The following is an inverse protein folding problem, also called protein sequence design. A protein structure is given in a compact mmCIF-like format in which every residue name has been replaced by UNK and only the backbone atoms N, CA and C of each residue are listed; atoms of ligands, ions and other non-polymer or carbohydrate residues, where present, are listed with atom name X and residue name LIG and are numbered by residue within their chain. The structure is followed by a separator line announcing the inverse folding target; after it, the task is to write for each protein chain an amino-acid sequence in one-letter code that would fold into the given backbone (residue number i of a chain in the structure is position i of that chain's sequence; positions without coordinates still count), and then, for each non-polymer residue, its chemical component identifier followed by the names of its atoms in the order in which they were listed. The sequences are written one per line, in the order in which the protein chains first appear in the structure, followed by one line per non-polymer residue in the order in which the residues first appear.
data_IF_655157584480
#
_entry.id   IF_655157584480
#
_cell.length_a   1.000
_cell.length_b   1.000
_cell.length_c   1.000
_cell.angle_alpha   90.00
_cell.angle_beta   90.00
_cell.angle_gamma   90.00
#
_symmetry.space_group_name_H-M   'P 1'
#
loop_
_entity.id
_entity.type
_entity.pdbx_description
1 polymer ?
#
# COMPACT_ATOMS: atom_id res chain seq x y z
N UNK A 1 25.43 0.54 4.81
CA UNK A 1 24.97 -0.69 5.12
C UNK A 1 23.70 -0.63 4.50
N UNK A 2 22.94 -1.63 3.35
CA UNK A 2 21.48 -1.93 3.15
C UNK A 2 20.72 -2.75 4.39
N UNK A 3 19.88 -2.38 4.78
CA UNK A 3 19.28 -2.60 5.29
C UNK A 3 18.14 -3.75 5.03
N UNK A 4 17.95 -4.78 6.00
CA UNK A 4 17.75 -5.84 4.89
C UNK A 4 16.31 -6.29 6.21
N UNK A 5 14.64 -6.52 5.09
CA UNK A 5 13.73 -6.33 6.34
C UNK A 5 13.30 -8.07 6.36
N UNK A 6 12.79 -8.80 7.18
CA UNK A 6 12.81 -9.91 6.99
C UNK A 6 11.80 -10.32 6.39
N UNK A 7 10.88 -9.44 5.74
CA UNK A 7 9.73 -9.63 4.50
C UNK A 7 9.88 -9.36 3.15
N UNK A 8 11.50 -9.27 3.10
CA UNK A 8 12.16 -8.56 1.67
C UNK A 8 12.98 -9.70 1.65
N UNK A 9 12.91 -11.05 1.69
CA UNK A 9 13.65 -11.96 0.90
C UNK A 9 14.10 -11.94 -0.34
N UNK A 10 15.23 -12.10 -0.53
CA UNK A 10 16.05 -12.46 -1.70
C UNK A 10 16.24 -10.71 -2.17
N UNK A 11 16.22 -9.82 -1.26
CA UNK A 11 16.89 -8.51 -1.06
C UNK A 11 15.79 -7.52 -1.59
N UNK A 12 16.51 -6.01 -1.88
CA UNK A 12 15.56 -4.92 -1.61
C UNK A 12 14.87 -4.62 -3.12
N UNK A 13 13.89 -3.87 -3.14
CA UNK A 13 12.62 -3.64 -3.73
C UNK A 13 13.36 -3.49 -5.02
N UNK A 14 12.72 -3.00 -6.40
CA UNK A 14 13.15 -2.38 -7.52
C UNK A 14 12.89 -1.57 -7.82
N UNK A 15 11.13 -1.68 -7.37
CA UNK A 15 10.24 0.19 -7.47
C UNK A 15 9.58 -0.60 -5.96
N UNK A 16 8.93 0.74 -5.88
CA UNK A 16 8.07 1.62 -4.39
C UNK A 16 7.36 1.77 -5.10
N UNK A 17 5.96 1.50 -5.13
CA UNK A 17 4.41 2.30 -5.05
C UNK A 17 3.61 2.50 -4.42
N UNK A 18 3.92 4.09 -3.82
CA UNK A 18 3.17 5.17 -3.22
C UNK A 18 1.96 5.50 -3.62
N UNK A 19 0.77 4.98 -2.32
CA UNK A 19 -0.50 5.37 -3.17
C UNK A 19 -1.30 6.17 -2.41
N UNK A 20 -2.02 7.17 -2.37
CA UNK A 20 -2.20 8.29 -1.54
C UNK A 20 -3.37 8.35 -1.70
N UNK A 21 -4.55 8.00 -1.03
CA UNK A 21 -5.95 7.92 -0.92
C UNK A 21 -6.05 9.62 0.15
N UNK A 22 -6.98 10.51 -0.62
CA UNK A 22 -7.78 11.45 0.07
C UNK A 22 -9.30 11.03 0.49
N UNK A 23 -9.51 10.74 1.64
CA UNK A 23 -10.99 10.21 2.26
C UNK A 23 -11.48 11.74 2.29
N UNK A 24 -13.06 11.35 2.63
CA UNK A 24 -13.89 12.49 2.96
C UNK A 24 -13.50 12.87 4.87
N UNK A 25 -13.74 14.22 5.01
CA UNK A 25 -13.79 14.70 6.13
C UNK A 25 -14.20 13.37 7.24
N UNK A 26 -13.44 13.82 8.06
CA UNK A 26 -13.39 12.45 9.30
C UNK A 26 -13.79 11.34 9.27
N UNK A 27 -13.22 10.44 7.92
CA UNK A 27 -13.44 9.24 7.69
C UNK A 27 -12.01 8.33 8.06
N UNK A 28 -11.08 8.91 8.57
CA UNK A 28 -9.78 8.17 8.65
C UNK A 28 -9.74 7.47 9.83
N UNK A 29 -10.72 7.14 10.65
CA UNK A 29 -10.49 6.59 12.08
C UNK A 29 -11.25 5.03 11.65
N UNK A 30 -12.48 5.34 10.33
CA UNK A 30 -13.22 4.54 9.69
C UNK A 30 -12.57 3.35 8.61
N UNK A 31 -11.53 4.46 8.30
CA UNK A 31 -11.06 2.91 7.06
C UNK A 31 -10.25 2.76 7.30
N UNK A 32 -9.16 3.00 8.92
CA UNK A 32 -8.25 1.96 9.50
C UNK A 32 -8.95 1.33 10.53
N UNK A 33 -9.66 1.31 11.08
CA UNK A 33 -10.30 0.46 11.26
C UNK A 33 -10.88 -1.13 10.31
N UNK A 34 -11.22 -0.77 9.44
CA UNK A 34 -11.69 -1.69 8.23
C UNK A 34 -10.86 -2.39 7.72
N UNK A 35 -9.27 -1.01 7.34
CA UNK A 35 -8.35 -1.93 6.72
C UNK A 35 -7.56 -3.07 7.41
N UNK A 36 -7.48 -2.42 8.92
CA UNK A 36 -6.73 -3.54 9.78
C UNK A 36 -8.20 -4.77 10.31
N UNK A 37 -9.01 -4.77 10.26
CA UNK A 37 -10.09 -5.83 10.16
C UNK A 37 -10.04 -6.75 9.11
N UNK A 38 -10.56 -5.79 8.07
CA UNK A 38 -10.82 -6.65 7.15
C UNK A 38 -9.81 -7.02 5.37
N UNK A 39 -8.69 -5.65 5.68
CA UNK A 39 -7.49 -5.49 4.42
C UNK A 39 -6.37 -5.71 4.38
N UNK A 40 -5.64 -5.70 5.85
CA UNK A 40 -4.46 -5.68 5.76
C UNK A 40 -3.99 -6.85 5.97
N UNK A 41 -4.55 -8.24 6.14
CA UNK A 41 -4.05 -9.38 6.26
C UNK A 41 -4.09 -10.02 4.43
N UNK A 42 -5.24 -9.72 3.95
CA UNK A 42 -5.18 -10.31 2.36
C UNK A 42 -4.59 -9.44 1.70
N UNK A 43 -4.40 -7.96 1.92
CA UNK A 43 -2.96 -7.22 1.41
C UNK A 43 -2.05 -7.33 1.43
N UNK A 44 -1.61 -7.50 2.73
CA UNK A 44 -0.15 -8.20 2.55
C UNK A 44 0.45 -9.44 2.37
N UNK A 45 -0.57 -10.38 2.49
CA UNK A 45 -0.39 -11.83 1.89
C UNK A 45 0.14 -12.00 0.46
N UNK A 46 -0.56 -11.18 -0.18
CA UNK A 46 -0.96 -10.98 -1.51
C UNK A 46 -0.05 -10.47 -2.02
N UNK A 47 0.40 -9.01 -2.02
CA UNK A 47 1.38 -7.78 -2.16
C UNK A 47 2.66 -8.28 -1.21
N UNK A 48 2.90 -8.66 -0.35
CA UNK A 48 4.61 -9.47 -0.05
C UNK A 48 4.71 -8.01 0.98
N UNK A 49 5.03 -7.24 0.12
CA UNK A 49 6.66 -6.02 0.96
C UNK A 49 5.72 -4.79 0.87
N UNK A 50 5.13 -4.51 2.67
CA UNK A 50 4.59 -3.33 2.90
C UNK A 50 5.89 -2.26 3.20
N UNK A 51 5.89 -1.48 2.47
CA UNK A 51 7.16 -0.37 2.94
C UNK A 51 6.81 0.22 4.19
N UNK A 52 5.58 0.55 3.72
CA UNK A 52 4.79 1.48 5.06
C UNK A 52 3.27 2.54 4.65
N UNK A 53 2.66 2.43 5.99
CA UNK A 53 1.45 2.77 5.79
C UNK A 53 1.30 3.99 7.00
N UNK A 54 1.02 5.29 6.76
CA UNK A 54 1.13 6.20 6.99
C UNK A 54 -0.48 7.31 7.17
N UNK A 55 -0.49 7.71 7.39
CA UNK A 55 -1.76 9.00 8.21
C UNK A 55 -0.97 10.43 7.94
N UNK A 56 -1.99 11.21 6.85
CA UNK A 56 -1.14 12.49 7.16
C UNK A 56 -1.28 13.52 8.60
N UNK A 57 -0.20 13.99 9.66
CA UNK A 57 -0.47 14.39 10.76
C UNK A 57 -0.94 15.78 10.57
N UNK A 58 0.20 16.50 9.90
CA UNK A 58 0.26 18.00 9.58
C UNK A 58 0.62 18.37 7.86
N UNK A 59 -0.65 18.50 7.04
CA UNK A 59 -0.45 19.14 6.16
C UNK A 59 -2.06 18.62 5.43
N UNK A 60 -2.44 17.71 3.96
CA UNK A 60 -3.48 17.53 3.55
C UNK A 60 -3.89 16.81 4.68
N UNK A 61 -5.38 17.08 5.17
CA UNK A 61 -5.70 16.19 5.98
C UNK A 61 -6.39 15.11 5.48
N UNK A 62 -7.30 13.54 5.94
CA UNK A 62 -7.70 12.63 5.89
C UNK A 62 -6.78 11.97 4.31
N UNK A 63 -5.76 12.11 4.47
CA UNK A 63 -5.32 11.30 3.52
C UNK A 63 -4.55 9.90 4.10
N UNK A 64 -3.98 9.16 3.45
CA UNK A 64 -3.50 7.75 3.54
C UNK A 64 -2.35 7.58 2.47
N UNK A 65 -1.44 7.30 2.90
CA UNK A 65 -0.75 6.84 1.94
C UNK A 65 0.70 5.68 2.50
N UNK A 66 0.42 5.03 1.51
CA UNK A 66 0.85 3.67 1.78
C UNK A 66 1.87 3.07 0.87
N UNK A 67 3.16 2.57 0.82
CA UNK A 67 3.97 1.78 0.14
C UNK A 67 4.10 0.49 -0.25
N UNK A 68 4.57 -0.16 -1.36
CA UNK A 68 4.37 -1.63 -1.57
C UNK A 68 5.81 -1.75 -2.40
N UNK A 69 6.86 -2.91 -2.20
CA UNK A 69 8.18 -2.97 -2.94
C UNK A 69 7.79 -4.10 -3.86
N UNK A 70 8.15 -3.76 -4.63
CA UNK A 70 8.24 -5.05 -6.02
C UNK A 70 9.81 -5.23 -6.47
N UNK A 71 9.69 -6.34 -6.95
CA UNK A 71 11.14 -6.89 -7.81
C UNK A 71 10.79 -6.23 -9.08
N UNK A 72 10.04 -6.78 -10.28
CA UNK A 72 9.93 -5.60 -11.21
C UNK A 72 8.12 -5.21 -11.11
N UNK A 73 7.95 -4.57 -12.64
CA UNK A 73 6.54 -3.93 -12.97
C UNK A 73 5.72 -5.66 -13.24
N UNK A 74 6.80 -6.88 -13.60
CA UNK A 74 5.44 -7.59 -13.78
C UNK A 74 4.94 -8.38 -12.51
N UNK A 75 5.74 -8.39 -11.65
CA UNK A 75 5.58 -8.89 -9.95
C UNK A 75 4.41 -7.80 -9.49
N UNK A 76 4.62 -7.11 -9.89
CA UNK A 76 3.42 -5.71 -9.38
C UNK A 76 1.94 -6.37 -9.84
N UNK A 77 1.96 -6.16 -10.80
CA UNK A 77 0.77 -6.22 -12.17
C UNK A 77 0.01 -7.70 -11.79
N UNK A 78 1.46 -8.72 -11.73
CA UNK A 78 0.80 -9.82 -11.11
C UNK A 78 -0.21 -10.35 -9.76
N UNK A 79 1.10 -9.59 -8.68
CA UNK A 79 0.12 -9.68 -7.19
C UNK A 79 -1.10 -8.44 -7.38
N UNK A 80 -1.06 -7.65 -7.96
CA UNK A 80 -2.22 -6.69 -8.37
C UNK A 80 -3.49 -7.40 -8.98
N UNK A 81 -2.99 -8.43 -10.34
CA UNK A 81 -4.40 -9.05 -10.50
C UNK A 81 -4.71 -10.05 -9.22
N UNK A 82 -3.73 -10.91 -8.89
CA UNK A 82 -4.35 -11.79 -7.90
C UNK A 82 -5.40 -11.26 -6.33
N UNK A 83 -4.65 -9.55 -6.19
CA UNK A 83 -5.46 -9.16 -5.31
C UNK A 83 -6.89 -8.60 -5.83
N UNK A 84 -6.80 -8.05 -6.44
CA UNK A 84 -8.24 -7.79 -7.39
C UNK A 84 -9.15 -8.84 -7.51
N UNK A 85 -8.76 -10.24 -7.77
CA UNK A 85 -9.39 -11.40 -7.61
C UNK A 85 -10.01 -11.80 -6.69
N UNK A 86 -9.19 -11.50 -5.46
CA UNK A 86 -9.66 -11.67 -4.22
C UNK A 86 -11.26 -11.76 -3.88
N UNK A 87 -11.66 -12.77 -3.38
CA UNK A 87 -13.26 -12.24 -2.70
C UNK A 87 -13.21 -11.82 -1.97
N UNK A 88 -12.50 -11.47 -0.88
CA UNK A 88 -12.48 -10.93 0.59
C UNK A 88 -12.16 -9.44 0.45
N UNK A 89 -10.74 -9.23 -0.49
CA UNK A 89 -10.75 -7.98 -1.08
C UNK A 89 -11.51 -7.19 -1.58
N UNK A 90 -12.31 -7.83 -2.31
CA UNK A 90 -13.78 -7.25 -3.28
C UNK A 90 -14.66 -6.58 -2.18
N UNK A 91 -14.61 -7.67 -1.22
CA UNK A 91 -15.97 -7.22 -0.35
C UNK A 91 -15.11 -5.89 0.31
N UNK A 92 -13.83 -6.15 1.24
CA UNK A 92 -13.09 -5.01 1.46
C UNK A 92 -13.36 -3.99 1.12
N UNK A 93 -12.87 -3.86 -0.60
CA UNK A 93 -12.98 -2.22 -1.24
C UNK A 93 -14.29 -1.96 -1.68
N UNK A 94 -15.47 -2.48 -1.16
CA UNK A 94 -16.92 -1.82 -1.57
C UNK A 94 -16.89 -1.28 -0.29
N UNK A 95 -16.76 -1.76 0.73
CA UNK A 95 -16.71 -0.94 2.15
C UNK A 95 -15.49 0.22 2.63
N UNK A 96 -14.99 0.33 2.00
CA UNK A 96 -13.88 1.71 2.00
C UNK A 96 -14.11 2.53 0.90
N UNK A 97 -14.98 2.18 -0.31
CA UNK A 97 -15.04 3.09 -1.77
C UNK A 97 -16.07 4.38 -1.13
N UNK A 98 -16.79 4.40 -0.35
CA UNK A 98 -17.23 5.32 0.09
C UNK A 98 -16.94 6.34 0.79
N UNK A 99 -15.19 5.72 1.43
CA UNK A 99 -15.07 7.07 2.24
C UNK A 99 -13.96 7.71 1.90
N UNK A 100 -13.79 7.35 0.05
CA UNK A 100 -12.76 7.62 -0.84
C UNK A 100 -13.20 9.07 -1.49
N UNK A 101 -12.24 10.18 -0.92
CA UNK A 101 -12.49 10.96 -2.47
C UNK A 101 -11.68 11.18 -4.12
N UNK A 102 -10.44 10.50 -3.74
CA UNK A 102 -9.29 10.56 -4.91
C UNK A 102 -8.50 9.62 -4.30
N UNK A 103 -7.80 9.01 -5.32
CA UNK A 103 -6.46 7.85 -5.42
C UNK A 103 -5.85 7.99 -6.06
N UNK A 104 -4.52 8.27 -5.87
CA UNK A 104 -3.44 8.32 -6.82
C UNK A 104 -2.07 7.11 -6.26
N UNK A 105 -1.64 7.28 -7.23
CA UNK A 105 -0.42 6.06 -7.38
C UNK A 105 0.70 7.16 -8.10
N UNK A 106 2.20 6.56 -7.41
CA UNK A 106 3.46 6.94 -8.00
C UNK A 106 4.22 5.69 -8.11
N UNK A 107 5.00 5.27 -9.22
CA UNK A 107 6.29 4.37 -8.69
C UNK A 107 7.33 4.93 -8.74
N UNK A 108 8.14 4.88 -7.63
CA UNK A 108 9.10 5.11 -7.14
C UNK A 108 10.54 4.52 -7.38
N UNK A 109 11.63 5.03 -8.26
CA UNK A 109 12.90 3.78 -8.32
C UNK A 109 13.70 4.31 -7.20
N UNK A 110 14.09 3.55 -6.43
CA UNK A 110 15.39 3.62 -5.01
C UNK A 110 16.31 4.48 -5.96
N UNK A 111 17.14 5.32 -5.52
CA UNK A 111 18.23 5.89 -5.57
C UNK A 111 19.29 4.87 -5.13
N UNK A 112 20.52 5.01 -5.97
CA UNK A 112 21.34 4.31 -5.39
C UNK A 112 21.85 4.36 -3.72
N UNK A 113 21.86 5.24 -3.29
CA UNK A 113 21.72 5.65 -1.72
C UNK A 113 20.97 5.53 -1.33
N UNK A 114 19.77 5.27 -1.38
CA UNK A 114 18.43 5.36 -0.26
C UNK A 114 18.83 3.98 0.48
N UNK A 115 18.33 4.23 2.13
CA UNK A 115 18.47 3.35 2.18
C UNK A 115 17.17 1.97 2.23
N UNK A 116 16.02 2.45 1.48
CA UNK A 116 15.18 1.51 0.89
C UNK A 116 15.25 1.17 -0.38
N UNK A 117 16.54 0.19 -1.18
CA UNK A 117 16.29 0.08 -2.74
C UNK A 117 16.23 -1.33 -2.68
#
# INVERSE_FOLDING_TARGET
MPIVHPNQEGGSPVIVEERTYTLHPGKTPEYLRLYQSEGMAIQTKILGRMVGYFTTEIGPLNQIVHMWGYDSFEERSKRRAEMQADAGWKAYVAKIQPLIRTQESKILVPTAFSPIK
#
